data_IF_332753505999
#
_entry.id   IF_332753505999
#
_cell.length_a   1.000
_cell.length_b   1.000
_cell.length_c   1.000
_cell.angle_alpha   90.00
_cell.angle_beta   90.00
_cell.angle_gamma   90.00
#
_symmetry.space_group_name_H-M   'P 1'
#
loop_
_entity.id
_entity.type
_entity.pdbx_description
1 polymer ?
#
# COMPACT_ATOMS: atom_id res chain seq x y z
N UNK A 1 4.08 36.32 -48.92
CA UNK A 1 3.95 36.73 -47.94
C UNK A 1 3.20 36.52 -47.26
N UNK A 2 4.03 36.29 -45.76
CA UNK A 2 3.67 35.59 -44.53
C UNK A 2 4.57 36.20 -43.38
N UNK A 3 4.22 36.88 -42.36
CA UNK A 3 5.14 37.65 -42.07
C UNK A 3 5.85 36.71 -40.76
N UNK A 4 7.43 37.17 -40.34
CA UNK A 4 8.04 36.71 -39.88
C UNK A 4 8.05 37.29 -38.39
N UNK A 5 7.40 38.25 -38.37
CA UNK A 5 7.11 39.06 -36.70
C UNK A 5 6.81 38.69 -35.90
N UNK A 6 6.10 37.97 -35.37
CA UNK A 6 6.01 36.92 -34.37
C UNK A 6 6.17 36.36 -33.17
N UNK A 7 7.54 35.95 -33.71
CA UNK A 7 8.47 35.23 -32.62
C UNK A 7 9.03 35.65 -31.31
N UNK A 8 9.74 37.28 -31.54
CA UNK A 8 10.82 37.52 -30.17
C UNK A 8 9.95 38.60 -29.38
N UNK A 9 8.78 38.27 -28.81
CA UNK A 9 7.98 39.10 -27.61
C UNK A 9 6.77 38.40 -26.63
N UNK A 10 7.68 36.75 -26.94
CA UNK A 10 7.41 36.04 -25.59
C UNK A 10 7.75 36.33 -24.58
N UNK A 11 7.28 36.75 -23.85
CA UNK A 11 7.39 37.54 -22.18
C UNK A 11 8.01 36.30 -21.57
N UNK A 12 9.28 36.89 -21.07
CA UNK A 12 9.85 35.73 -19.88
C UNK A 12 9.47 35.45 -18.90
N UNK A 13 8.18 35.94 -18.27
CA UNK A 13 7.56 35.48 -17.38
C UNK A 13 6.73 34.77 -17.66
N UNK A 14 6.00 34.87 -18.87
CA UNK A 14 5.39 33.44 -19.53
C UNK A 14 5.98 32.04 -19.31
N UNK A 15 7.11 31.92 -19.47
CA UNK A 15 7.98 30.58 -19.48
C UNK A 15 8.46 31.06 -17.77
N UNK A 16 8.49 31.06 -17.01
CA UNK A 16 9.21 31.53 -15.07
C UNK A 16 7.69 30.73 -14.70
N UNK A 17 6.73 31.31 -15.15
CA UNK A 17 5.19 30.91 -14.81
C UNK A 17 4.79 29.52 -15.35
N UNK A 18 5.13 29.33 -16.48
CA UNK A 18 4.36 27.85 -16.81
C UNK A 18 5.85 26.68 -16.24
N UNK A 19 6.99 27.43 -15.85
CA UNK A 19 8.08 26.40 -15.64
C UNK A 19 7.48 26.05 -13.92
N UNK A 20 6.90 27.71 -12.87
CA UNK A 20 6.68 27.23 -11.52
C UNK A 20 4.95 26.38 -11.37
N UNK A 21 4.17 26.35 -12.46
CA UNK A 21 3.19 25.52 -12.67
C UNK A 21 3.13 24.29 -13.09
N UNK A 22 4.08 23.70 -13.66
CA UNK A 22 4.81 22.69 -13.79
C UNK A 22 5.36 21.91 -12.63
N UNK A 23 6.05 22.62 -11.87
CA UNK A 23 6.69 22.30 -10.33
C UNK A 23 5.97 21.93 -9.34
N UNK A 24 4.89 22.74 -9.85
CA UNK A 24 3.37 22.82 -8.84
C UNK A 24 2.92 21.57 -9.03
N UNK A 25 2.57 20.53 -10.02
CA UNK A 25 2.26 19.78 -10.35
C UNK A 25 2.81 18.34 -10.19
N UNK A 26 4.19 18.69 -9.92
CA UNK A 26 5.12 17.41 -9.54
C UNK A 26 5.21 16.89 -8.38
N UNK A 27 4.52 18.31 -7.10
CA UNK A 27 4.86 18.35 -5.94
C UNK A 27 3.37 17.72 -4.97
N UNK A 28 2.32 17.45 -5.68
CA UNK A 28 1.01 17.39 -5.56
C UNK A 28 1.36 15.76 -5.19
N UNK A 29 1.90 15.51 -4.02
CA UNK A 29 1.85 14.53 -3.25
C UNK A 29 0.91 13.12 -3.04
N UNK A 30 1.20 12.49 -3.57
CA UNK A 30 -0.29 11.48 -3.19
C UNK A 30 -0.59 11.33 -1.74
N UNK A 31 -1.88 11.74 -1.08
CA UNK A 31 -2.24 11.30 0.45
C UNK A 31 -1.84 9.94 0.76
N UNK A 32 -0.60 9.94 1.90
CA UNK A 32 -0.75 8.98 2.05
C UNK A 32 -1.45 8.61 3.03
N UNK A 33 -1.80 7.26 2.46
CA UNK A 33 -3.29 6.71 3.58
C UNK A 33 -2.89 5.93 4.78
N UNK A 34 -3.03 7.38 6.06
CA UNK A 34 -2.66 6.30 7.27
C UNK A 34 -3.20 5.37 7.64
N UNK A 35 -2.79 4.29 7.66
CA UNK A 35 -3.06 3.31 8.57
C UNK A 35 -4.04 3.06 9.46
N UNK A 36 -5.04 2.91 8.71
CA UNK A 36 -6.92 2.96 10.49
C UNK A 36 -6.29 1.50 11.59
N UNK A 37 -5.38 1.64 11.71
CA UNK A 37 -5.08 0.46 12.21
C UNK A 37 -6.14 -0.04 13.76
N UNK A 38 -7.60 0.66 13.64
CA UNK A 38 -8.78 0.04 14.39
C UNK A 38 -9.12 -0.47 13.79
N UNK A 39 -9.32 -0.06 12.54
CA UNK A 39 -10.12 -0.72 11.21
C UNK A 39 -9.41 -1.87 10.50
N UNK A 40 -8.01 -1.86 10.59
CA UNK A 40 -6.78 -3.31 10.37
C UNK A 40 -7.53 -4.33 11.77
N UNK A 41 -7.53 -4.30 12.30
CA UNK A 41 -7.76 -5.12 13.53
C UNK A 41 -8.74 -5.28 13.26
N UNK A 42 -9.92 -4.73 13.27
CA UNK A 42 -11.41 -5.63 12.81
C UNK A 42 -11.20 -6.32 11.88
N UNK A 43 -10.97 -5.69 10.58
CA UNK A 43 -10.76 -6.48 9.49
C UNK A 43 -10.10 -7.89 9.35
N UNK A 44 -8.60 -7.61 10.31
CA UNK A 44 -7.80 -9.09 10.89
C UNK A 44 -9.36 -9.80 11.55
N UNK A 45 -9.80 -9.64 12.57
CA UNK A 45 -10.58 -10.17 13.48
C UNK A 45 -11.84 -11.06 12.53
N UNK A 46 -12.20 -10.45 11.59
CA UNK A 46 -13.36 -10.98 10.99
C UNK A 46 -12.96 -12.02 10.00
N UNK A 47 -11.48 -12.24 9.13
CA UNK A 47 -11.38 -12.34 8.33
C UNK A 47 -9.91 -13.34 8.40
N UNK A 48 -9.31 -13.18 9.30
CA UNK A 48 -8.10 -13.88 9.37
C UNK A 48 -7.55 -14.78 10.76
N UNK A 49 -7.96 -14.02 11.77
CA UNK A 49 -8.56 -14.36 13.13
C UNK A 49 -8.25 -16.50 12.99
N UNK A 50 -9.14 -16.33 12.17
CA UNK A 50 -9.53 -17.92 12.43
C UNK A 50 -8.80 -18.85 12.35
N UNK A 51 -7.85 -18.62 11.42
CA UNK A 51 -6.29 -19.09 11.16
C UNK A 51 -4.97 -18.72 11.41
N UNK A 52 -4.80 -17.45 11.94
CA UNK A 52 -3.85 -16.46 12.13
C UNK A 52 -4.01 -16.05 13.00
N UNK A 53 -4.77 -16.07 14.41
CA UNK A 53 -4.64 -15.97 15.56
C UNK A 53 -3.32 -15.70 16.37
N UNK A 54 -2.76 -14.60 16.98
CA UNK A 54 -2.38 -14.01 17.88
C UNK A 54 -0.77 -14.33 16.75
N UNK A 55 -1.04 -13.99 15.37
CA UNK A 55 0.12 -13.84 14.39
C UNK A 55 0.48 -15.73 13.52
N UNK A 56 -0.14 -16.50 14.54
CA UNK A 56 -0.14 -18.45 14.36
C UNK A 56 -0.43 -18.27 13.13
N UNK A 57 -0.07 -20.09 12.66
CA UNK A 57 -1.11 -20.42 11.02
C UNK A 57 -1.16 -22.13 12.03
N UNK A 58 -2.62 -21.77 11.80
CA UNK A 58 -2.73 -23.11 12.70
C UNK A 58 -2.91 -24.18 11.54
N UNK A 59 -3.31 -24.05 9.73
CA UNK A 59 -3.33 -24.73 8.55
C UNK A 59 -2.03 -25.23 8.72
N UNK A 60 -1.14 -24.69 8.60
CA UNK A 60 0.40 -24.76 8.11
C UNK A 60 1.47 -23.59 9.16
N UNK A 61 2.06 -24.31 10.21
CA UNK A 61 2.96 -23.82 11.29
C UNK A 61 4.04 -22.94 10.92
N UNK A 62 4.57 -23.29 9.74
CA UNK A 62 5.79 -22.41 9.20
C UNK A 62 5.38 -21.29 8.83
N UNK A 63 4.50 -21.04 8.12
CA UNK A 63 3.84 -20.09 7.57
C UNK A 63 3.14 -19.43 8.62
N UNK A 64 3.29 -18.77 9.26
CA UNK A 64 2.87 -17.57 10.04
C UNK A 64 3.63 -16.10 10.10
N UNK A 65 2.72 -15.40 11.11
CA UNK A 65 2.47 -13.91 10.97
C UNK A 65 3.53 -13.61 11.62
N UNK A 66 4.83 -14.03 12.16
CA UNK A 66 5.72 -13.57 12.89
C UNK A 66 7.03 -12.94 11.94
N UNK A 67 7.54 -11.85 12.13
CA UNK A 67 8.40 -11.04 11.61
C UNK A 67 9.22 -11.57 10.76
N UNK A 68 10.38 -12.84 11.54
CA UNK A 68 11.36 -13.46 11.07
C UNK A 68 10.89 -14.58 9.52
N UNK A 69 9.19 -14.94 9.71
CA UNK A 69 8.67 -15.66 8.81
C UNK A 69 8.40 -14.98 7.91
N UNK A 70 7.86 -13.95 8.07
CA UNK A 70 7.43 -12.87 7.01
C UNK A 70 8.48 -12.52 5.82
N UNK A 71 9.82 -11.82 6.49
CA UNK A 71 10.71 -11.39 5.87
C UNK A 71 11.40 -12.59 5.08
N UNK A 72 12.03 -13.74 5.67
CA UNK A 72 12.20 -15.09 5.43
C UNK A 72 12.01 -15.54 4.31
N UNK A 73 10.04 -15.17 4.18
CA UNK A 73 9.72 -15.44 3.02
C UNK A 73 9.15 -14.33 1.71
N UNK A 74 10.21 -13.17 1.64
CA UNK A 74 9.86 -12.14 1.28
C UNK A 74 8.34 -11.07 1.95
N UNK A 75 8.03 -11.26 2.28
CA UNK A 75 6.82 -10.69 3.15
C UNK A 75 6.66 -9.57 4.43
N UNK A 76 8.05 -8.89 4.04
CA UNK A 76 8.37 -8.16 4.98
C UNK A 76 7.99 -6.56 4.71
N UNK A 77 6.93 -6.56 4.06
CA UNK A 77 6.71 -5.06 3.51
C UNK A 77 5.14 -5.47 3.55
N UNK A 78 4.49 -4.08 3.30
CA UNK A 78 2.61 -4.05 2.92
C UNK A 78 2.29 -4.42 2.22
N UNK A 79 2.74 -3.91 0.94
CA UNK A 79 2.63 -4.56 -0.58
C UNK A 79 3.00 -6.01 -0.97
N UNK A 80 4.13 -6.47 -0.05
CA UNK A 80 4.26 -8.43 -0.56
C UNK A 80 3.04 -8.68 0.25
N UNK A 81 2.58 -8.32 1.55
CA UNK A 81 0.81 -8.59 2.33
C UNK A 81 0.03 -8.60 1.35
N UNK A 82 -0.46 -7.29 1.40
CA UNK A 82 -1.54 -6.95 0.28
C UNK A 82 -1.06 -8.03 -1.11
N UNK A 83 -0.27 -8.46 -1.79
CA UNK A 83 -0.62 -9.15 -2.90
C UNK A 83 -0.97 -10.49 -2.35
N UNK A 84 -0.48 -11.17 -1.17
CA UNK A 84 -0.58 -12.62 -1.13
C UNK A 84 -2.32 -12.64 -0.52
N UNK A 85 -2.29 -11.65 0.15
CA UNK A 85 -4.17 -11.33 0.28
C UNK A 85 -4.74 -11.02 -0.60
N UNK A 86 -4.90 -10.30 -1.49
CA UNK A 86 -5.47 -10.11 -2.93
C UNK A 86 -5.37 -11.38 -3.78
N UNK A 87 -4.84 -12.00 -3.53
CA UNK A 87 -4.58 -12.88 -4.63
C UNK A 87 -4.51 -14.72 -3.80
N UNK A 88 -4.32 -14.83 -2.77
CA UNK A 88 -4.35 -15.90 -2.00
C UNK A 88 -2.90 -16.59 -2.40
N UNK A 89 -2.86 -18.05 -1.47
CA UNK A 89 -1.35 -18.55 -2.13
C UNK A 89 -2.08 -20.06 -1.27
N UNK A 90 -1.76 -21.03 -1.99
CA UNK A 90 -2.31 -22.54 -1.98
C UNK A 90 -3.35 -22.80 -1.03
N UNK A 91 -3.35 -23.00 0.30
CA UNK A 91 -4.62 -23.48 1.05
C UNK A 91 -4.93 -21.77 1.64
N UNK A 92 -4.22 -20.82 1.72
CA UNK A 92 -4.98 -19.62 1.76
C UNK A 92 -5.90 -18.60 0.38
N UNK A 93 -7.23 -18.38 0.66
CA UNK A 93 -8.02 -18.04 -0.21
C UNK A 93 -7.41 -16.56 -0.69
N UNK A 94 -8.09 -16.17 -2.12
CA UNK A 94 -7.99 -14.96 -1.82
C UNK A 94 -9.07 -14.08 -1.73
N UNK A 95 -8.83 -12.72 -1.30
CA UNK A 95 -9.96 -11.92 -0.91
C UNK A 95 -10.13 -10.83 -1.91
N UNK A 96 -9.96 -10.58 -2.77
CA UNK A 96 -9.88 -9.43 -4.04
C UNK A 96 -11.86 -9.63 -4.17
N UNK A 97 -12.19 -10.80 -3.71
CA UNK A 97 -13.59 -10.59 -4.22
C UNK A 97 -14.28 -10.28 -3.03
N UNK A 98 -13.77 -10.17 -1.76
CA UNK A 98 -14.69 -9.87 -0.66
C UNK A 98 -13.97 -8.48 0.37
N UNK A 99 -12.77 -8.15 -0.35
CA UNK A 99 -12.80 -6.80 0.60
C UNK A 99 -12.17 -5.75 -0.37
N UNK A 100 -11.94 -4.77 -0.62
CA UNK A 100 -11.63 -3.76 -1.75
C UNK A 100 -10.36 -3.45 -1.50
N UNK A 101 -9.55 -2.81 -2.41
CA UNK A 101 -8.10 -2.52 -2.10
C UNK A 101 -7.81 -2.00 -1.22
N UNK A 102 -8.52 -0.67 -0.57
CA UNK A 102 -8.21 0.15 0.84
C UNK A 102 -7.96 -0.52 2.06
N UNK A 103 -9.11 -1.44 1.96
CA UNK A 103 -9.41 -2.65 2.93
C UNK A 103 -8.09 -3.90 3.09
N UNK A 104 -7.67 -4.48 2.06
CA UNK A 104 -6.45 -5.10 2.06
C UNK A 104 -5.38 -4.19 2.62
N UNK A 105 -4.56 -3.47 1.66
CA UNK A 105 -3.97 -2.63 2.16
C UNK A 105 -3.72 -2.26 3.63
N UNK A 106 -5.04 -2.33 4.39
CA UNK A 106 -5.29 -1.14 6.12
C UNK A 106 -4.98 -2.80 6.86
N UNK A 107 -5.80 -3.95 6.06
CA UNK A 107 -5.34 -5.20 6.87
C UNK A 107 -3.92 -5.52 6.65
N UNK A 108 -3.36 -5.28 5.65
CA UNK A 108 -1.76 -5.36 5.53
C UNK A 108 -0.97 -5.31 6.52
N UNK A 109 -1.09 -3.27 6.39
CA UNK A 109 -0.23 -2.43 7.39
C UNK A 109 -0.57 -2.98 8.86
N UNK A 110 -1.31 -3.72 9.37
CA UNK A 110 -2.26 -3.97 10.70
C UNK A 110 -0.88 -5.42 10.95
N UNK A 111 -1.31 -6.09 10.23
CA UNK A 111 -0.57 -7.35 9.84
C UNK A 111 1.27 -7.40 10.23
N UNK A 112 1.60 -6.45 9.34
CA UNK A 112 3.28 -5.84 9.26
C UNK A 112 3.29 -5.35 10.79
N UNK A 113 2.46 -4.48 11.20
CA UNK A 113 3.01 -3.77 12.53
C UNK A 113 2.98 -4.67 13.73
N UNK A 114 1.95 -5.42 13.70
CA UNK A 114 1.97 -6.33 14.82
C UNK A 114 3.12 -7.53 14.72
N UNK A 115 3.30 -7.90 13.79
CA UNK A 115 4.28 -8.79 13.40
C UNK A 115 5.94 -7.91 13.88
N UNK A 116 6.02 -6.68 13.89
CA UNK A 116 7.00 -5.62 14.23
C UNK A 116 6.97 -5.65 15.92
N UNK A 117 5.82 -5.90 16.24
CA UNK A 117 5.75 -5.59 17.90
C UNK A 117 5.61 -7.20 18.38
N UNK A 118 5.84 -8.09 17.22
CA UNK A 118 5.88 -9.28 17.87
C UNK A 118 4.50 -10.05 18.45
N UNK A 119 3.22 -9.84 18.34
CA UNK A 119 1.77 -9.63 18.43
C UNK A 119 1.96 -10.02 19.88
N UNK A 120 2.24 -8.65 20.54
CA UNK A 120 1.88 -8.35 22.26
C UNK A 120 0.69 -7.52 21.97
#
# INVERSE_FOLDING_TARGET
MGDRATQFIQPLWLKVALLGCLILLCFGGTPALAADLPAGSKLFEIHCAGCHINGGNIVRRGKNLKLKTLEKNGYGTVEAIAEIVTNGKANMSAYRDRLTPEQIETVSAYVLEQANQGWK
#
